data_IF_191645445389
#
_entry.id   IF_191645445389
#
_cell.length_a   1.000
_cell.length_b   1.000
_cell.length_c   1.000
_cell.angle_alpha   90.00
_cell.angle_beta   90.00
_cell.angle_gamma   90.00
#
_symmetry.space_group_name_H-M   'P 1'
#
loop_
_entity.id
_entity.type
_entity.pdbx_description
1 polymer ?
#
# COMPACT_ATOMS: atom_id res chain seq x y z
N UNK A 1 -7.32 8.05 -13.82
CA UNK A 1 -7.13 6.47 -14.20
C UNK A 1 -6.13 6.22 -14.80
N UNK A 2 -5.98 4.95 -13.59
CA UNK A 2 -4.73 3.80 -13.46
C UNK A 2 -4.20 3.15 -15.08
N UNK A 3 -2.81 3.65 -15.57
CA UNK A 3 -2.65 3.03 -16.96
C UNK A 3 -2.92 1.84 -16.89
N UNK A 4 -3.56 1.09 -18.15
CA UNK A 4 -3.72 -0.53 -18.33
C UNK A 4 -2.40 -0.65 -19.03
N UNK A 5 -1.89 -1.51 -18.44
CA UNK A 5 -0.46 -2.41 -19.44
C UNK A 5 -1.38 -3.64 -20.48
N UNK A 6 -0.86 -2.79 -21.81
CA UNK A 6 -0.68 -3.32 -22.68
C UNK A 6 0.86 -3.87 -22.90
N UNK A 7 0.98 -5.27 -23.24
CA UNK A 7 2.10 -6.01 -23.65
C UNK A 7 1.73 -6.80 -24.71
N UNK A 8 2.53 -6.44 -26.00
CA UNK A 8 2.48 -7.00 -27.15
C UNK A 8 2.68 -8.23 -27.36
N UNK A 9 3.15 -8.94 -25.93
CA UNK A 9 3.85 -10.04 -25.86
C UNK A 9 2.39 -11.13 -24.96
N UNK A 10 1.41 -10.29 -24.86
CA UNK A 10 0.56 -11.30 -24.36
C UNK A 10 -0.72 -11.75 -25.33
N UNK A 11 -0.12 -11.28 -26.94
CA UNK A 11 -0.60 -12.05 -28.28
C UNK A 11 -0.26 -13.29 -28.49
N UNK A 12 0.56 -14.06 -27.83
CA UNK A 12 1.32 -15.52 -28.08
C UNK A 12 0.72 -16.27 -26.41
N UNK A 13 -0.16 -16.51 -26.26
CA UNK A 13 -0.42 -18.03 -25.12
C UNK A 13 -2.34 -17.52 -25.49
N UNK A 14 -2.98 -18.33 -26.21
CA UNK A 14 -4.63 -18.30 -26.33
C UNK A 14 -5.42 -17.72 -25.48
N UNK A 15 -5.40 -17.06 -24.10
CA UNK A 15 -6.27 -17.14 -23.07
C UNK A 15 -6.27 -16.15 -22.52
N UNK A 16 -5.56 -14.77 -22.99
CA UNK A 16 -5.36 -13.84 -22.58
C UNK A 16 -5.78 -12.50 -23.10
N UNK A 17 -6.71 -12.76 -24.04
CA UNK A 17 -7.70 -11.70 -25.01
C UNK A 17 -8.33 -10.66 -24.22
N UNK A 18 -8.05 -10.02 -23.03
CA UNK A 18 -8.99 -9.33 -22.03
C UNK A 18 -7.32 -8.33 -21.48
N UNK A 19 -7.46 -7.22 -21.77
CA UNK A 19 -6.08 -6.50 -21.15
C UNK A 19 -5.99 -6.93 -19.71
N UNK A 20 -4.90 -7.09 -19.20
CA UNK A 20 -4.42 -7.92 -17.61
C UNK A 20 -5.14 -7.23 -16.64
N UNK A 21 -5.83 -6.06 -17.00
CA UNK A 21 -6.66 -5.45 -15.91
C UNK A 21 -5.74 -3.81 -15.58
N UNK A 22 -6.51 -3.23 -14.42
CA UNK A 22 -5.60 -2.20 -13.56
C UNK A 22 -4.95 -2.88 -12.74
N UNK A 23 -4.25 -2.55 -12.04
CA UNK A 23 -3.44 -2.88 -10.47
C UNK A 23 -4.47 -2.85 -9.99
N UNK A 24 -4.71 -4.12 -8.95
CA UNK A 24 -5.69 -4.30 -7.99
C UNK A 24 -5.60 -4.40 -6.72
N UNK A 25 -3.88 -4.93 -6.09
CA UNK A 25 -3.95 -4.92 -4.83
C UNK A 25 -2.77 -4.04 -4.63
N UNK A 26 -2.65 -2.92 -4.34
CA UNK A 26 -1.79 -1.96 -4.32
C UNK A 26 -1.34 -0.94 -3.24
N UNK A 27 -0.67 -0.19 -2.09
CA UNK A 27 -0.49 1.01 -1.67
C UNK A 27 0.16 1.66 -1.98
N UNK A 28 0.33 3.05 -1.81
CA UNK A 28 1.38 4.10 -1.77
C UNK A 28 0.85 4.99 -0.80
N UNK A 29 2.17 5.33 0.24
CA UNK A 29 1.57 6.31 1.03
C UNK A 29 2.79 7.08 1.23
N UNK A 30 2.38 8.32 2.23
CA UNK A 30 3.45 8.67 2.82
C UNK A 30 2.95 9.14 4.47
N UNK A 31 4.04 9.13 5.49
CA UNK A 31 3.30 9.48 6.76
C UNK A 31 4.06 10.47 7.21
N UNK A 32 3.60 12.09 7.69
CA UNK A 32 4.51 12.87 7.96
C UNK A 32 4.18 13.44 9.38
N UNK A 33 5.48 12.89 10.22
CA UNK A 33 5.65 13.51 11.51
C UNK A 33 7.18 14.55 11.39
N UNK A 34 7.09 15.45 12.75
CA UNK A 34 7.76 16.50 12.80
C UNK A 34 9.64 15.99 12.68
N UNK A 35 9.49 14.98 12.85
CA UNK A 35 11.25 14.55 12.85
C UNK A 35 11.59 13.40 11.91
N UNK A 36 10.29 12.97 11.33
CA UNK A 36 10.58 12.11 9.88
C UNK A 36 9.20 11.75 8.97
N UNK A 37 9.50 11.42 7.93
CA UNK A 37 8.98 11.09 6.85
C UNK A 37 9.51 9.73 6.12
N UNK A 38 8.22 8.69 6.63
CA UNK A 38 8.08 7.39 6.06
C UNK A 38 7.31 7.78 4.61
N UNK A 39 8.22 6.92 3.06
CA UNK A 39 6.98 6.67 2.08
C UNK A 39 7.62 5.15 1.44
N UNK A 40 6.13 4.92 1.48
CA UNK A 40 6.45 3.16 0.91
C UNK A 40 5.42 3.62 -0.43
N UNK A 41 5.92 2.73 -1.39
CA UNK A 41 5.44 1.91 -2.50
C UNK A 41 5.16 0.13 -2.25
N UNK A 42 4.17 -0.61 -2.53
CA UNK A 42 3.72 -1.84 -1.74
C UNK A 42 2.74 -2.58 -2.75
N UNK A 43 2.59 -3.55 -3.32
CA UNK A 43 1.87 -3.93 -4.70
C UNK A 43 1.62 -5.76 -3.98
N UNK A 44 1.02 -6.19 -4.13
CA UNK A 44 0.54 -7.90 -3.88
C UNK A 44 0.41 -8.28 -5.42
N UNK A 45 0.68 -9.20 -5.97
CA UNK A 45 0.04 -9.89 -7.18
C UNK A 45 -1.01 -11.11 -6.68
N UNK A 46 -2.18 -10.44 -7.27
CA UNK A 46 -3.73 -11.03 -6.52
C UNK A 46 -3.95 -12.11 -7.65
N UNK A 47 -3.32 -12.50 -8.46
CA UNK A 47 -3.63 -13.09 -9.51
C UNK A 47 -3.22 -15.09 -9.43
N UNK A 48 -3.46 -15.57 -9.69
CA UNK A 48 -3.26 -17.04 -10.03
C UNK A 48 -1.93 -17.51 -10.77
N UNK A 49 -1.72 -16.42 -11.95
CA UNK A 49 -0.33 -16.28 -12.55
C UNK A 49 0.66 -15.63 -11.79
N UNK A 50 1.79 -16.22 -11.83
CA UNK A 50 3.24 -16.18 -11.66
C UNK A 50 3.54 -14.51 -11.99
N UNK A 51 3.45 -13.40 -12.00
CA UNK A 51 3.76 -12.08 -12.26
C UNK A 51 4.70 -11.86 -11.61
N UNK A 52 5.78 -10.92 -12.06
CA UNK A 52 6.98 -10.23 -10.99
C UNK A 52 6.20 -8.89 -10.08
N UNK A 53 6.44 -8.51 -8.62
CA UNK A 53 5.82 -7.67 -8.26
C UNK A 53 5.87 -6.42 -8.88
N UNK A 54 5.34 -5.60 -8.90
CA UNK A 54 5.05 -4.72 -9.37
C UNK A 54 6.18 -3.07 -8.67
N UNK A 55 5.89 -3.19 -7.11
CA UNK A 55 6.30 -2.22 -6.01
C UNK A 55 6.58 -2.84 -4.98
N UNK A 56 7.75 -2.78 -4.48
CA UNK A 56 7.85 -3.24 -2.88
C UNK A 56 9.15 -2.14 -2.65
N UNK A 57 8.98 -1.21 -2.16
CA UNK A 57 10.10 0.13 -2.25
C UNK A 57 9.59 1.50 -1.00
N UNK A 58 10.53 1.18 -0.13
CA UNK A 58 9.97 2.24 1.05
C UNK A 58 11.58 2.74 1.54
N UNK A 59 11.07 3.95 2.35
CA UNK A 59 12.47 4.97 2.61
C UNK A 59 11.73 5.60 3.80
N UNK A 60 12.67 5.46 5.19
CA UNK A 60 12.44 6.92 6.32
C UNK A 60 13.89 7.48 6.38
N UNK A 61 13.10 9.54 6.17
CA UNK A 61 13.61 10.26 6.34
C UNK A 61 13.90 10.71 7.85
N UNK A 62 14.90 11.57 7.75
CA UNK A 62 15.34 12.01 9.23
C UNK A 62 15.67 13.53 8.47
N UNK A 63 15.10 14.38 7.87
CA UNK A 63 15.69 15.33 7.83
C UNK A 63 16.87 16.59 8.56
N UNK A 64 15.90 16.64 10.01
CA UNK A 64 16.75 17.24 10.79
C UNK A 64 18.17 16.70 11.42
N UNK A 65 18.41 15.31 10.91
CA UNK A 65 19.90 15.09 11.20
C UNK A 65 20.69 14.30 9.99
N UNK A 66 19.88 14.67 8.31
CA UNK A 66 20.37 14.39 7.17
C UNK A 66 20.63 13.10 7.55
N UNK A 67 19.85 12.41 7.26
CA UNK A 67 19.83 10.73 6.94
C UNK A 67 18.71 10.28 6.89
N UNK A 68 18.93 9.08 5.35
CA UNK A 68 17.96 8.55 4.50
C UNK A 68 17.96 7.22 4.12
N UNK A 69 17.18 6.38 5.23
CA UNK A 69 17.02 4.65 5.60
C UNK A 69 16.47 4.52 3.76
N UNK A 70 16.93 3.13 3.11
CA UNK A 70 16.00 1.97 2.38
C UNK A 70 15.04 1.39 3.32
N UNK A 71 13.97 1.30 3.87
CA UNK A 71 12.90 1.09 4.37
C UNK A 71 12.25 -0.25 3.30
N UNK A 72 12.82 -1.54 2.73
CA UNK A 72 12.94 -2.41 1.80
C UNK A 72 11.59 -3.96 3.11
N UNK A 73 12.17 -3.88 3.94
CA UNK A 73 11.90 -4.84 5.08
C UNK A 73 10.44 -4.85 5.63
N UNK A 74 9.69 -3.49 4.71
CA UNK A 74 8.60 -3.48 5.55
C UNK A 74 7.58 -4.22 5.64
N UNK A 75 6.50 -4.35 6.69
CA UNK A 75 4.91 -5.04 6.10
C UNK A 75 4.46 -4.37 6.28
N UNK A 76 3.15 -4.04 5.59
CA UNK A 76 1.69 -3.30 5.77
C UNK A 76 0.48 -4.02 5.56
N UNK A 77 0.26 -4.36 6.75
CA UNK A 77 -1.34 -5.37 7.10
C UNK A 77 -2.45 -3.98 6.80
N UNK A 78 -3.35 -4.51 6.21
CA UNK A 78 -4.86 -3.60 6.25
C UNK A 78 -5.97 -4.38 7.31
N UNK A 79 -6.12 -3.65 8.31
CA UNK A 79 -7.40 -4.09 9.50
C UNK A 79 -8.35 -3.79 8.80
N UNK A 80 -9.70 -4.88 9.28
CA UNK A 80 -10.96 -4.71 9.25
C UNK A 80 -11.05 -4.76 7.80
N UNK A 81 -12.18 -3.52 6.90
CA UNK A 81 -12.50 -4.50 5.87
C UNK A 81 -11.92 -4.41 4.58
N UNK A 82 -11.43 -6.11 4.28
CA UNK A 82 -10.20 -5.66 3.11
C UNK A 82 -10.73 -5.16 1.65
N UNK A 83 -12.18 -4.50 1.88
CA UNK A 83 -11.84 -3.76 -0.14
C UNK A 83 -11.80 -1.90 0.57
N UNK A 84 -12.16 -1.79 1.86
CA UNK A 84 -12.03 -0.61 2.31
C UNK A 84 -11.35 -0.48 4.12
N UNK A 85 -10.21 -0.90 4.19
CA UNK A 85 -9.77 -0.72 5.30
C UNK A 85 -9.83 0.29 6.07
N UNK A 86 -9.91 0.13 7.98
CA UNK A 86 -9.95 1.28 8.51
C UNK A 86 -9.22 1.32 9.24
N UNK A 87 -8.04 0.47 9.23
CA UNK A 87 -6.86 1.05 9.84
C UNK A 87 -5.61 0.27 9.48
N UNK A 88 -4.49 0.05 9.24
CA UNK A 88 -3.19 -0.21 9.09
C UNK A 88 -2.34 -0.48 9.89
N UNK A 89 -1.30 -1.28 9.65
CA UNK A 89 0.07 -1.80 10.78
C UNK A 89 0.87 -1.52 9.66
N UNK A 90 1.61 -0.89 10.08
CA UNK A 90 3.27 -0.52 9.38
C UNK A 90 4.26 -0.60 10.00
N UNK A 91 5.23 -1.64 9.80
CA UNK A 91 6.32 -2.68 10.63
C UNK A 91 7.59 -3.06 9.85
N UNK A 92 8.95 -3.10 10.53
CA UNK A 92 9.60 -3.26 10.10
C UNK A 92 10.88 -2.75 10.13
N UNK A 93 12.32 -3.38 10.19
CA UNK A 93 13.56 -3.07 10.21
C UNK A 93 14.06 -2.11 8.89
N UNK A 94 15.06 -1.32 9.28
CA UNK A 94 15.83 -0.40 8.29
C UNK A 94 16.92 -0.35 9.19
N UNK A 95 18.20 0.06 7.90
CA UNK A 95 19.51 0.64 8.52
C UNK A 95 19.46 1.00 10.05
N UNK A 96 20.01 0.36 11.05
CA UNK A 96 19.88 0.94 12.33
C UNK A 96 18.41 1.63 12.93
N UNK A 97 17.99 0.44 12.47
CA UNK A 97 16.38 1.30 13.16
C UNK A 97 15.42 0.39 12.66
N UNK A 98 13.98 0.58 13.50
CA UNK A 98 12.71 -0.03 12.97
C UNK A 98 11.22 0.50 13.67
N UNK A 99 10.47 0.57 12.24
CA UNK A 99 9.44 0.89 12.03
C UNK A 99 8.48 0.44 12.77
N UNK A 100 7.44 0.83 13.73
CA UNK A 100 6.23 -0.09 14.38
C UNK A 100 4.95 1.27 14.69
N UNK A 101 4.15 0.98 13.47
CA UNK A 101 3.22 1.84 13.39
C UNK A 101 1.37 1.46 13.56
N UNK A 102 0.96 1.69 14.03
CA UNK A 102 -0.80 1.57 13.99
C UNK A 102 -1.46 2.99 13.50
N UNK A 103 -2.25 2.35 12.41
CA UNK A 103 -2.85 3.48 11.75
C UNK A 103 -4.19 3.34 11.52
N UNK A 104 -5.03 4.49 11.97
CA UNK A 104 -6.58 4.81 12.19
C UNK A 104 -6.89 5.50 11.09
N UNK A 105 -7.84 5.05 9.89
CA UNK A 105 -8.22 5.59 8.84
C UNK A 105 -9.58 6.77 8.89
N UNK A 106 -8.96 8.19 9.09
CA UNK A 106 -10.09 9.45 10.08
C UNK A 106 -10.85 9.96 8.68
N UNK A 107 -10.63 9.77 7.47
CA UNK A 107 -11.24 9.99 6.09
C UNK A 107 -10.90 9.09 5.14
N UNK A 108 -11.87 9.58 4.00
CA UNK A 108 -12.24 8.51 2.72
C UNK A 108 -12.26 9.53 1.71
N UNK A 109 -11.45 9.22 0.35
CA UNK A 109 -11.19 9.52 -0.56
C UNK A 109 -11.75 9.00 -1.87
N UNK A 110 -13.00 8.70 -2.41
CA UNK A 110 -13.84 9.89 -2.41
C UNK A 110 -14.93 9.99 -1.31
N UNK A 111 -15.70 11.13 -0.92
CA UNK A 111 -16.14 11.16 0.80
C UNK A 111 -17.33 9.86 1.06
N UNK A 112 -18.07 9.38 -0.19
CA UNK A 112 -19.17 8.39 0.02
C UNK A 112 -18.15 7.01 -0.07
N UNK A 113 -16.77 6.69 0.20
CA UNK A 113 -16.05 6.17 0.36
C UNK A 113 -16.13 5.15 -1.13
N UNK A 114 -14.86 4.06 -1.24
CA UNK A 114 -14.28 3.12 -2.22
C UNK A 114 -15.42 2.73 -2.84
N UNK A 115 -15.61 3.51 -4.07
CA UNK A 115 -16.75 2.40 -4.93
C UNK A 115 -16.18 0.55 -5.26
N UNK A 116 -17.55 0.01 -5.52
CA UNK A 116 -16.97 -1.73 -5.61
C UNK A 116 -17.22 -1.98 -7.01
N UNK A 117 -16.37 -1.84 -7.77
CA UNK A 117 -16.40 -2.64 -8.85
C UNK A 117 -16.34 -4.31 -8.98
N UNK A 118 -16.59 -4.88 -10.33
CA UNK A 118 -17.06 -6.55 -10.33
C UNK A 118 -16.13 -6.95 -11.26
N UNK A 119 -15.34 -8.18 -11.25
CA UNK A 119 -14.92 -8.82 -12.59
C UNK A 119 -13.46 -8.78 -12.67
N UNK A 120 -12.90 -9.03 -12.65
CA UNK A 120 -11.45 -9.30 -13.32
C UNK A 120 -10.80 -10.35 -14.23
N UNK A 121 -10.33 -10.75 -14.99
CA UNK A 121 -9.93 -11.16 -16.01
C UNK A 121 -9.68 -12.87 -15.39
N UNK A 122 -9.20 -13.09 -14.15
CA UNK A 122 -9.28 -14.13 -13.83
C UNK A 122 -9.90 -14.55 -13.41
N UNK A 123 -11.14 -13.54 -12.29
CA UNK A 123 -11.91 -13.85 -11.39
C UNK A 123 -13.36 -13.29 -12.20
N UNK A 124 -14.52 -13.47 -12.27
CA UNK A 124 -15.05 -12.56 -12.71
C UNK A 124 -16.11 -12.27 -11.23
N UNK A 125 -15.82 -12.93 -10.62
CA UNK A 125 -16.82 -12.55 -9.10
C UNK A 125 -16.01 -11.47 -8.49
N UNK A 126 -14.97 -11.42 -8.35
CA UNK A 126 -13.80 -10.79 -7.55
C UNK A 126 -14.47 -9.55 -7.52
N UNK A 127 -14.38 -9.18 -6.51
CA UNK A 127 -14.44 -7.29 -6.15
C UNK A 127 -13.50 -6.87 -5.77
N UNK A 128 -13.52 -5.20 -6.48
CA UNK A 128 -12.07 -4.54 -6.13
C UNK A 128 -12.59 -3.32 -6.24
N UNK A 129 -11.43 -2.62 -5.66
CA UNK A 129 -11.65 -0.92 -5.17
C UNK A 129 -10.67 -0.12 -5.32
N UNK A 130 -10.55 1.17 -5.66
CA UNK A 130 -9.54 2.18 -5.53
C UNK A 130 -10.30 3.44 -4.75
N UNK A 131 -9.29 4.06 -3.86
CA UNK A 131 -9.70 5.25 -3.30
C UNK A 131 -8.55 5.87 -2.93
N UNK A 132 -8.18 6.34 -1.82
CA UNK A 132 -7.47 7.66 -0.89
C UNK A 132 -7.61 7.11 0.52
N UNK A 133 -7.15 7.01 1.59
CA UNK A 133 -7.30 7.45 2.89
C UNK A 133 -6.39 8.32 3.41
N UNK A 134 -7.05 9.32 4.37
CA UNK A 134 -5.88 10.34 5.47
C UNK A 134 -6.24 9.69 6.69
N UNK A 135 -4.64 8.99 7.18
CA UNK A 135 -4.75 7.76 8.30
C UNK A 135 -3.75 8.85 9.59
N UNK A 136 -4.41 8.45 10.57
CA UNK A 136 -3.85 9.00 12.17
C UNK A 136 -3.21 7.78 12.31
N UNK A 137 -2.02 8.04 12.42
CA UNK A 137 -0.87 6.82 12.92
C UNK A 137 -0.32 7.23 14.51
N UNK A 138 -0.19 5.87 14.92
CA UNK A 138 0.16 5.71 16.30
C UNK A 138 1.59 4.95 16.66
N UNK A 139 2.53 5.06 17.61
CA UNK A 139 3.57 3.99 17.58
C UNK A 139 4.66 4.32 18.13
N UNK A 140 5.76 3.39 17.68
CA UNK A 140 6.70 4.26 17.88
C UNK A 140 8.01 3.82 16.26
N UNK A 141 9.02 5.06 15.87
CA UNK A 141 10.19 4.48 15.66
C UNK A 141 11.35 4.78 15.67
N UNK A 142 12.28 3.77 15.80
CA UNK A 142 13.48 3.39 16.66
C UNK A 142 14.66 3.99 15.63
N UNK A 143 15.79 4.67 16.01
CA UNK A 143 17.43 5.05 15.33
C UNK A 143 18.08 5.21 16.03
N UNK A 144 18.83 4.12 16.30
CA UNK A 144 19.55 3.44 17.06
C UNK A 144 19.52 3.40 18.52
N UNK A 145 19.90 4.03 19.34
CA UNK A 145 19.02 3.97 20.82
C UNK A 145 17.86 4.82 20.68
N UNK A 146 17.84 5.83 20.08
CA UNK A 146 16.73 6.87 20.07
C UNK A 146 15.40 6.36 19.99
N UNK A 147 14.40 6.19 20.49
CA UNK A 147 12.74 6.09 20.16
C UNK A 147 12.08 7.01 20.30
N UNK A 148 11.30 7.47 18.83
CA UNK A 148 10.24 8.42 18.60
C UNK A 148 9.04 7.73 18.73
N UNK A 149 8.43 8.64 19.77
CA UNK A 149 6.86 7.93 20.07
C UNK A 149 5.85 8.45 19.17
N UNK A 150 5.01 7.98 18.54
CA UNK A 150 4.27 8.65 17.56
C UNK A 150 3.39 8.67 18.63
N UNK A 151 2.87 10.07 18.12
CA UNK A 151 1.13 10.18 18.72
C UNK A 151 -0.18 11.14 18.08
N UNK A 152 -0.05 10.78 16.62
CA UNK A 152 -0.86 11.00 15.84
C UNK A 152 -0.43 11.81 14.84
N UNK A 153 0.60 11.12 13.80
CA UNK A 153 1.23 12.01 12.82
C UNK A 153 0.18 11.07 11.53
N UNK A 154 0.00 12.04 11.20
CA UNK A 154 -0.74 12.31 9.66
C UNK A 154 0.29 11.68 8.84
N UNK A 155 -0.61 10.58 7.88
CA UNK A 155 -0.36 10.03 6.52
C UNK A 155 -1.59 10.25 5.26
N UNK A 156 -1.10 10.13 4.77
CA UNK A 156 -1.96 9.83 3.06
C UNK A 156 -1.61 8.72 1.96
N UNK A 157 -2.64 7.73 1.85
CA UNK A 157 -2.42 7.09 0.92
C UNK A 157 -3.92 6.73 -0.41
N UNK A 158 -2.75 6.35 -1.28
CA UNK A 158 -3.86 5.55 -2.24
C UNK A 158 -3.62 4.14 -2.43
N UNK A 159 -5.00 3.68 -2.87
CA UNK A 159 -5.16 2.20 -2.03
C UNK A 159 -6.38 1.59 -3.53
N UNK A 160 -5.33 0.17 -3.59
CA UNK A 160 -6.29 -0.53 -4.80
C UNK A 160 -6.73 -1.60 -3.49
N UNK A 161 -7.51 -2.22 -3.77
CA UNK A 161 -7.77 -3.35 -2.62
C UNK A 161 -8.82 -4.78 -3.69
N UNK A 162 -8.46 -5.83 -3.40
CA UNK A 162 -9.23 -7.20 -4.27
C UNK A 162 -9.58 -7.97 -3.26
N UNK A 163 -10.74 -8.37 -3.60
CA UNK A 163 -11.58 -10.08 -2.89
C UNK A 163 -11.46 -10.70 -4.19
N UNK A 164 -10.78 -11.70 -4.22
CA UNK A 164 -10.66 -12.84 -4.90
C UNK A 164 -11.71 -13.96 -4.12
N UNK A 165 -12.78 -15.03 -5.06
CA UNK A 165 -13.74 -15.62 -4.75
C UNK A 165 -13.10 -16.83 -5.23
N UNK A 166 -11.86 -17.43 -5.63
CA UNK A 166 -10.93 -18.38 -6.15
C UNK A 166 -10.09 -18.09 -4.20
#
# INVERSE_FOLDING_TARGET
>A
MHRIYYGSSAVKKEAIRRGTGSVLAFSCMVIFHDEFYIMISHSDNPTPADFPKFQYQGRVNFPSRDVSFTFNGFTLESLGNPLQPNGFRLYGPFENGYVNLTGDVVAYWPPKGWHVNRGTWWDLKAKYTWGRALIKWTGTVRLGSEVIEVSGAMGVGEFTRVVSSV
#
